data_IF_795727749365
#
_entry.id   IF_795727749365
#
_cell.length_a   1.000
_cell.length_b   1.000
_cell.length_c   1.000
_cell.angle_alpha   90.00
_cell.angle_beta   90.00
_cell.angle_gamma   90.00
#
_symmetry.space_group_name_H-M   'P 1'
#
loop_
_entity.id
_entity.type
_entity.pdbx_description
1 polymer ?
#
# COMPACT_ATOMS: atom_id res chain seq x y z
N UNK A 1 22.68 10.52 0.70
CA UNK A 1 22.44 11.34 2.15
C UNK A 1 20.80 10.90 1.76
N UNK A 2 20.02 10.17 2.14
CA UNK A 2 18.61 10.15 1.66
C UNK A 2 18.02 10.64 3.09
N UNK A 3 17.50 11.52 3.36
CA UNK A 3 16.46 11.90 4.57
C UNK A 3 15.63 11.35 4.35
N UNK A 4 14.87 10.72 4.92
CA UNK A 4 13.50 9.90 5.90
C UNK A 4 12.79 11.39 5.88
N UNK A 5 11.38 11.48 4.38
CA UNK A 5 10.42 11.76 3.72
C UNK A 5 9.21 10.90 4.03
N UNK A 6 9.50 9.74 4.74
CA UNK A 6 7.74 9.41 5.46
C UNK A 6 7.32 10.37 6.03
N UNK A 7 6.01 11.03 6.33
CA UNK A 7 5.62 11.58 7.86
C UNK A 7 6.15 10.24 8.56
N UNK A 8 5.97 10.41 9.84
CA UNK A 8 6.51 9.64 11.06
C UNK A 8 5.08 8.76 11.23
N UNK A 9 5.23 6.97 11.00
CA UNK A 9 3.89 6.64 9.94
C UNK A 9 2.41 6.42 10.94
N UNK A 10 3.06 7.03 12.01
CA UNK A 10 1.73 7.27 13.42
C UNK A 10 0.99 8.08 12.98
N UNK A 11 1.26 9.30 12.29
CA UNK A 11 0.44 10.38 12.25
C UNK A 11 -0.53 10.01 10.96
N UNK A 12 -0.31 9.30 9.64
CA UNK A 12 -1.07 8.88 9.09
C UNK A 12 -1.90 8.03 9.13
N UNK A 13 -1.12 6.97 10.19
CA UNK A 13 -2.31 5.98 10.85
C UNK A 13 -3.47 6.20 11.69
N UNK A 14 -3.30 7.50 12.52
CA UNK A 14 -3.97 8.16 13.22
C UNK A 14 -4.73 8.63 12.37
N UNK A 15 -5.16 9.35 11.36
CA UNK A 15 -5.77 9.99 10.74
C UNK A 15 -6.99 9.31 9.60
N UNK A 16 -5.74 8.02 8.87
CA UNK A 16 -7.58 7.23 8.10
C UNK A 16 -7.61 6.06 9.03
N UNK A 17 -6.88 5.84 10.39
CA UNK A 17 -7.79 4.81 11.27
C UNK A 17 -7.66 4.82 12.62
N UNK A 18 -8.78 5.72 12.88
CA UNK A 18 -8.67 6.23 14.58
C UNK A 18 -9.30 5.46 15.32
N UNK A 19 -9.77 4.22 14.47
CA UNK A 19 -10.92 3.16 15.55
C UNK A 19 -9.99 1.94 15.63
N UNK A 20 -8.66 1.82 14.42
CA UNK A 20 -8.21 0.69 14.89
C UNK A 20 -7.74 -0.13 16.10
N UNK A 21 -7.86 -1.35 16.22
CA UNK A 21 -7.38 -2.02 17.39
C UNK A 21 -6.04 -1.94 17.95
N UNK A 22 -5.45 -1.91 19.10
CA UNK A 22 -4.42 -1.89 19.65
C UNK A 22 -4.30 -3.16 21.04
N UNK A 23 -3.56 -4.58 20.88
CA UNK A 23 -2.68 -4.34 19.60
C UNK A 23 -3.22 -4.68 18.41
N UNK A 24 -2.41 -4.55 16.93
CA UNK A 24 -2.99 -4.67 15.49
C UNK A 24 -2.79 -6.00 15.35
N UNK A 25 -4.02 -6.70 14.60
CA UNK A 25 -4.12 -7.84 13.99
C UNK A 25 -3.48 -8.41 12.94
N UNK A 26 -3.03 -9.17 12.96
CA UNK A 26 -1.93 -9.86 11.94
C UNK A 26 -2.78 -9.60 10.89
N UNK A 27 -1.84 -9.44 9.47
CA UNK A 27 -2.63 -9.99 7.93
C UNK A 27 -3.23 -11.27 8.11
N UNK A 28 -4.66 -11.45 7.17
CA UNK A 28 -5.25 -12.69 6.78
C UNK A 28 -4.50 -13.39 6.50
N UNK A 29 -3.23 -12.97 5.19
CA UNK A 29 -3.23 -13.28 4.81
C UNK A 29 -1.57 -13.51 4.82
N UNK A 30 -0.50 -15.11 4.40
CA UNK A 30 1.04 -14.57 4.40
C UNK A 30 1.23 -13.45 3.39
N UNK A 31 2.16 -12.61 4.22
CA UNK A 31 2.56 -11.29 3.31
C UNK A 31 3.49 -11.86 1.96
N UNK A 32 3.91 -12.84 1.69
CA UNK A 32 4.04 -13.43 0.48
C UNK A 32 3.40 -13.68 -0.39
N UNK A 33 2.01 -13.64 -0.23
CA UNK A 33 1.03 -14.21 -0.56
C UNK A 33 0.54 -12.43 -1.68
N UNK A 34 0.57 -11.60 -1.24
CA UNK A 34 0.59 -10.68 -1.31
C UNK A 34 1.56 -9.96 -2.42
N UNK A 35 2.72 -10.71 -2.53
CA UNK A 35 3.86 -10.68 -3.90
C UNK A 35 3.29 -10.85 -4.70
N UNK A 36 3.74 -9.82 -5.81
CA UNK A 36 3.22 -10.57 -7.68
C UNK A 36 2.94 -9.12 -8.51
N UNK A 37 2.71 -9.70 -9.87
CA UNK A 37 1.91 -8.86 -10.46
C UNK A 37 0.39 -8.46 -10.61
N UNK A 38 -0.01 -8.51 -10.29
CA UNK A 38 -1.81 -7.11 -10.80
C UNK A 38 -1.93 -6.51 -11.72
N UNK A 39 -3.29 -6.84 -12.48
CA UNK A 39 -3.15 -6.10 -13.83
C UNK A 39 -4.66 -5.68 -13.52
N UNK A 40 -5.24 -3.68 -13.45
CA UNK A 40 -5.86 -3.40 -13.93
C UNK A 40 -6.36 -2.60 -14.88
N UNK A 41 -7.34 -2.60 -15.44
CA UNK A 41 -7.58 -2.02 -16.81
C UNK A 41 -7.28 -0.71 -16.22
N UNK A 42 -8.05 -0.11 -15.44
CA UNK A 42 -7.60 1.49 -15.60
C UNK A 42 -6.33 1.48 -14.51
N UNK A 43 -6.20 0.76 -13.74
CA UNK A 43 -4.25 1.07 -13.52
C UNK A 43 -3.19 0.26 -14.01
N UNK A 44 -3.50 -0.05 -15.01
CA UNK A 44 -2.53 -0.73 -15.97
C UNK A 44 -1.79 -2.16 -14.61
N UNK A 45 -0.17 -2.79 -15.09
CA UNK A 45 0.15 -3.69 -14.37
C UNK A 45 0.79 -3.15 -13.33
N UNK A 46 0.79 -3.70 -12.16
CA UNK A 46 1.62 -3.59 -10.85
C UNK A 46 2.44 -4.39 -10.14
N UNK A 47 3.51 -4.67 -9.99
CA UNK A 47 4.22 -5.37 -9.36
C UNK A 47 4.54 -5.43 -8.23
N UNK A 48 3.92 -5.42 -6.79
CA UNK A 48 3.93 -5.48 -5.82
C UNK A 48 5.60 -6.42 -5.40
N UNK A 49 6.54 -5.83 -4.57
CA UNK A 49 7.76 -6.73 -4.12
C UNK A 49 8.07 -6.38 -2.32
N UNK A 50 8.28 -6.62 -1.36
CA UNK A 50 8.92 -7.00 -0.16
C UNK A 50 9.88 -5.49 -0.35
N UNK A 51 9.81 -4.61 0.44
CA UNK A 51 11.53 -4.18 0.99
C UNK A 51 11.42 -3.75 2.19
N UNK A 52 12.76 -3.51 3.12
CA UNK A 52 13.08 -3.24 4.55
C UNK A 52 12.27 -2.20 4.23
N UNK A 53 11.65 -2.18 5.68
CA UNK A 53 10.83 -0.85 6.25
C UNK A 53 12.36 0.23 6.82
N UNK A 54 12.40 1.46 5.66
CA UNK A 54 13.40 2.63 5.75
C UNK A 54 13.41 2.68 7.44
N UNK A 55 12.93 2.95 7.88
CA UNK A 55 12.97 3.00 9.72
C UNK A 55 14.03 2.12 10.62
N UNK A 56 14.22 0.61 10.06
CA UNK A 56 14.95 -0.44 10.56
C UNK A 56 14.25 -1.15 11.30
N UNK A 57 12.93 -0.79 11.28
CA UNK A 57 11.86 -2.34 12.41
C UNK A 57 11.63 -2.96 12.51
N UNK A 58 12.20 -3.87 11.22
CA UNK A 58 12.07 -5.35 10.59
C UNK A 58 10.87 -5.15 10.25
N UNK A 59 9.85 -4.48 10.48
CA UNK A 59 8.98 -4.51 10.03
C UNK A 59 8.87 -4.61 8.04
N UNK A 60 8.28 -5.17 7.35
CA UNK A 60 8.69 -5.23 5.84
C UNK A 60 7.03 -4.43 5.50
N UNK A 61 7.88 -3.72 4.50
CA UNK A 61 6.99 -2.84 3.12
C UNK A 61 6.64 -3.38 1.77
N UNK A 62 5.77 -3.11 1.31
CA UNK A 62 5.50 -3.38 -0.09
C UNK A 62 5.92 -2.17 -0.22
N UNK A 63 6.46 -2.30 -1.69
CA UNK A 63 6.70 -1.46 -2.82
C UNK A 63 5.83 -1.93 -4.03
N UNK A 64 5.74 -0.95 -4.98
CA UNK A 64 5.14 -0.89 -6.13
C UNK A 64 5.50 -0.02 -7.35
N UNK A 65 6.26 -0.14 -8.30
CA UNK A 65 6.99 0.98 -8.75
C UNK A 65 6.09 1.62 -10.25
N UNK A 66 5.64 3.30 -10.17
CA UNK A 66 4.43 2.99 -11.19
C UNK A 66 5.09 4.16 -12.12
N UNK A 67 6.41 3.83 -13.42
CA UNK A 67 7.18 4.12 -14.10
C UNK A 67 5.94 4.47 -15.32
N UNK A 68 5.15 4.15 -15.71
CA UNK A 68 4.05 4.21 -16.53
C UNK A 68 3.39 5.22 -16.62
N UNK A 69 3.30 6.12 -15.50
CA UNK A 69 2.13 7.10 -15.23
C UNK A 69 2.82 8.50 -16.01
N UNK A 70 1.88 9.64 -15.90
CA UNK A 70 2.81 11.02 -16.15
C UNK A 70 3.23 11.30 -15.19
N UNK A 71 2.36 11.08 -13.92
CA UNK A 71 3.13 11.51 -12.55
C UNK A 71 3.92 10.38 -12.37
N UNK A 72 5.42 9.82 -12.34
CA UNK A 72 5.67 8.74 -11.83
C UNK A 72 6.23 8.71 -10.41
N UNK A 73 4.98 7.84 -9.78
CA UNK A 73 4.99 7.75 -8.44
C UNK A 73 5.38 5.97 -7.90
N UNK A 74 5.70 6.07 -6.53
CA UNK A 74 5.89 4.94 -5.85
C UNK A 74 5.12 4.45 -4.97
N UNK A 75 4.39 3.79 -5.08
CA UNK A 75 3.50 2.96 -3.80
C UNK A 75 4.17 2.23 -2.61
N UNK A 76 4.24 2.68 -1.43
CA UNK A 76 4.73 2.35 -0.55
C UNK A 76 3.48 1.51 0.72
N UNK A 77 3.26 0.57 0.76
CA UNK A 77 2.27 0.07 1.87
C UNK A 77 2.68 -0.70 3.47
N UNK A 78 1.92 0.41 3.93
CA UNK A 78 3.01 -0.17 5.79
C UNK A 78 1.58 -0.79 6.36
N UNK A 79 1.41 -2.16 7.07
CA UNK A 79 0.71 -2.83 7.35
C UNK A 79 0.10 -2.14 8.51
N UNK A 80 -1.41 -1.90 8.97
CA UNK A 80 -1.85 -1.14 10.01
C UNK A 80 -3.02 -1.99 10.95
N UNK A 81 -3.72 -2.99 10.76
CA UNK A 81 -4.30 -4.42 11.43
C UNK A 81 -5.28 -5.19 10.12
N UNK A 82 -4.84 -6.20 10.53
CA UNK A 82 -5.69 -7.16 9.96
C UNK A 82 -5.26 -6.70 8.02
N UNK A 83 -6.24 -6.70 7.43
CA UNK A 83 -5.78 -6.46 6.18
C UNK A 83 -5.61 -4.96 5.50
N UNK A 84 -5.58 -4.03 6.74
CA UNK A 84 -5.99 -2.62 6.26
C UNK A 84 -4.77 -1.99 6.11
N UNK A 85 -4.01 -1.34 5.16
CA UNK A 85 -3.07 -0.64 4.98
C UNK A 85 -2.30 0.80 4.54
N UNK A 86 -2.01 1.52 5.18
CA UNK A 86 -1.38 2.65 4.31
C UNK A 86 -0.76 2.74 3.16
N UNK A 87 -1.35 3.49 2.17
CA UNK A 87 -0.65 3.53 0.93
C UNK A 87 0.10 4.79 0.96
N UNK A 88 1.22 5.09 1.04
CA UNK A 88 2.14 6.60 0.49
C UNK A 88 2.29 6.78 -0.70
N UNK A 89 2.37 7.51 -1.33
CA UNK A 89 2.14 8.01 -3.15
C UNK A 89 3.80 8.76 -2.88
N UNK A 90 5.20 8.40 -2.67
CA UNK A 90 5.76 9.29 -3.06
C UNK A 90 5.92 9.65 -4.90
N UNK A 91 5.85 10.97 -4.98
CA UNK A 91 5.87 11.46 -6.17
C UNK A 91 8.20 11.14 -6.64
N UNK A 92 8.22 10.30 -7.47
CA UNK A 92 9.62 9.65 -7.89
C UNK A 92 10.67 11.06 -8.28
N UNK A 93 10.01 11.86 -9.24
CA UNK A 93 10.85 13.12 -9.85
C UNK A 93 10.29 13.89 -9.21
N UNK A 94 9.63 14.48 -7.71
CA UNK A 94 9.54 15.40 -6.94
C UNK A 94 10.70 15.18 -5.56
N UNK A 95 11.47 16.35 -5.58
CA UNK A 95 12.33 16.35 -4.15
C UNK A 95 11.98 16.21 -3.29
N UNK A 96 10.62 15.73 -2.35
CA UNK A 96 10.14 14.99 -1.39
C UNK A 96 8.66 16.20 -0.59
N UNK A 97 8.50 16.48 -1.62
CA UNK A 97 7.18 18.04 -0.99
C UNK A 97 5.93 17.69 -0.74
N UNK A 98 5.30 16.42 -1.44
CA UNK A 98 3.96 16.19 -1.24
C UNK A 98 4.02 14.35 -1.38
N UNK A 99 4.17 13.56 -0.61
CA UNK A 99 3.77 12.28 0.08
C UNK A 99 2.36 12.41 0.26
N UNK A 100 1.49 11.30 -0.53
CA UNK A 100 0.33 11.98 -0.35
C UNK A 100 -0.13 10.20 0.09
N UNK A 101 -0.97 10.55 1.09
CA UNK A 101 -1.13 8.65 1.71
C UNK A 101 -3.00 8.61 1.99
N UNK A 102 -3.28 7.79 1.77
CA UNK A 102 -4.65 6.94 1.47
C UNK A 102 -4.53 5.98 2.23
N UNK A 103 -6.27 5.09 2.70
CA UNK A 103 -6.00 3.87 3.33
C UNK A 103 -6.32 2.84 2.17
N UNK A 104 -5.62 1.94 2.25
CA UNK A 104 -6.18 0.68 1.35
C UNK A 104 -6.41 -0.70 2.56
N UNK A 105 -7.17 -1.74 1.56
CA UNK A 105 -7.62 -2.84 2.21
C UNK A 105 -7.59 -3.83 1.11
N UNK A 106 -7.09 -4.95 1.61
CA UNK A 106 -6.80 -6.28 1.02
C UNK A 106 -8.04 -6.80 0.80
N UNK A 107 -8.71 -7.05 -0.31
CA UNK A 107 -10.03 -7.87 -0.14
C UNK A 107 -9.44 -9.36 -0.90
N UNK A 108 -10.03 -10.43 -0.21
CA UNK A 108 -10.17 -11.44 -0.07
C UNK A 108 -11.08 -12.41 -0.78
N UNK A 109 -11.01 -12.85 -1.84
CA UNK A 109 -11.59 -13.43 -2.85
C UNK A 109 -12.57 -14.45 -1.90
N UNK A 110 -13.58 -15.34 -2.58
CA UNK A 110 -13.95 -16.68 -1.91
C UNK A 110 -13.85 -17.79 -2.12
N UNK A 111 -11.90 -17.54 -2.67
CA UNK A 111 -11.00 -18.96 -2.82
C UNK A 111 -9.77 -18.54 -1.72
N UNK A 112 -9.75 -17.90 -0.77
CA UNK A 112 -9.12 -17.11 0.22
C UNK A 112 -7.95 -16.59 -0.56
N UNK A 113 -7.44 -16.17 -2.06
CA UNK A 113 -6.68 -15.29 -2.48
C UNK A 113 -6.99 -13.96 -2.47
N UNK A 114 -6.05 -13.19 -2.68
CA UNK A 114 -6.24 -11.97 -2.85
C UNK A 114 -7.13 -11.31 -4.08
N UNK A 115 -8.13 -10.56 -3.79
CA UNK A 115 -8.90 -10.43 -5.19
C UNK A 115 -8.19 -8.73 -5.80
N UNK A 116 -7.69 -7.81 -4.93
CA UNK A 116 -7.34 -6.95 -5.30
C UNK A 116 -7.13 -6.19 -3.98
N UNK A 117 -6.83 -4.80 -4.23
CA UNK A 117 -6.58 -3.55 -3.22
C UNK A 117 -7.00 -2.49 -3.38
N UNK A 118 -7.89 -2.09 -2.26
CA UNK A 118 -8.81 -1.28 -2.54
C UNK A 118 -8.57 0.27 -1.91
N UNK A 119 -8.04 0.83 -2.66
CA UNK A 119 -7.38 2.55 -1.74
C UNK A 119 -8.69 3.27 -1.46
N UNK A 120 -8.59 4.29 -0.86
CA UNK A 120 -9.92 5.89 -0.30
C UNK A 120 -9.02 6.72 0.40
N UNK A 121 -9.87 7.58 0.71
CA UNK A 121 -9.89 8.52 1.87
C UNK A 121 -11.71 8.65 2.19
N UNK A 122 -11.58 8.65 3.54
CA UNK A 122 -12.94 8.68 4.33
C UNK A 122 -14.23 9.24 3.51
N UNK A 123 -14.01 10.18 2.38
CA UNK A 123 -15.11 10.82 1.64
C UNK A 123 -14.73 10.05 0.14
N UNK A 124 -13.66 9.79 -0.65
CA UNK A 124 -13.82 9.27 -1.39
C UNK A 124 -13.17 7.96 -2.34
N UNK A 125 -13.75 6.91 -2.66
CA UNK A 125 -12.65 5.98 -2.96
C UNK A 125 -12.10 6.33 -4.17
N UNK A 126 -10.78 5.91 -4.00
CA UNK A 126 -9.83 6.41 -5.04
C UNK A 126 -8.79 4.85 -4.97
N UNK A 127 -9.63 4.43 -6.39
CA UNK A 127 -8.73 2.99 -7.01
C UNK A 127 -9.72 1.80 -6.32
N UNK A 128 -9.79 0.81 -6.95
CA UNK A 128 -9.88 -0.49 -6.90
C UNK A 128 -8.80 -0.96 -7.81
N UNK A 129 -7.47 -1.46 -7.43
CA UNK A 129 -6.46 -2.26 -8.08
C UNK A 129 -7.23 -3.75 -8.01
N UNK A 130 -7.77 -4.25 -9.31
CA UNK A 130 -8.09 -5.61 -9.02
C UNK A 130 -6.60 -6.35 -9.53
N UNK A 131 -6.60 -7.80 -8.58
CA UNK A 131 -5.79 -8.66 -8.38
C UNK A 131 -6.10 -9.87 -9.16
N UNK A 132 -5.80 -9.49 -10.60
CA UNK A 132 -5.90 -11.21 -11.54
C UNK A 132 -4.51 -11.52 -11.26
N UNK A 133 -4.27 -12.96 -10.41
CA UNK A 133 -3.28 -13.54 -10.30
C UNK A 133 -3.88 -14.73 -11.41
N UNK A 134 -2.90 -14.63 -12.55
CA UNK A 134 -3.26 -15.24 -13.64
C UNK A 134 -2.23 -16.69 -13.25
N UNK A 135 -3.25 -17.41 -13.43
CA UNK A 135 -3.08 -19.02 -13.76
C UNK A 135 -2.02 -19.31 -14.45
#
# INVERSE_FOLDING_TARGET
MMKELDPPADEAVDILYPERPQPPLPPTLNITELEGISYDPGYGRITLREDPHPGGSGEKVFVADRHDMTWKHQMRLHHVSGDYWTIYLPVLENPGYIVEFVAGEFKIGSNGKVAGLQGGTNRQLLAVISCNVAC
#
